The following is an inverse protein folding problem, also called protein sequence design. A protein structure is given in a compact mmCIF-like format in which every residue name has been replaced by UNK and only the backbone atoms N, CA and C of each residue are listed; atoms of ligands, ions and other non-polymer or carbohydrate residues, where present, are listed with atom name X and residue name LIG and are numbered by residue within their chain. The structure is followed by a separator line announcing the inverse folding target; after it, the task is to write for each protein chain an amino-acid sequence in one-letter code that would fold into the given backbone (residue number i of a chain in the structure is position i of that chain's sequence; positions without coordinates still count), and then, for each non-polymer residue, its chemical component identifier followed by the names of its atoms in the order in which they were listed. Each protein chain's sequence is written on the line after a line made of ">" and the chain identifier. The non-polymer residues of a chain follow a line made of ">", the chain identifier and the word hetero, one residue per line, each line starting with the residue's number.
data_IF_722048500883
#
_entry.id   IF_722048500883
#
_cell.length_a   1.000
_cell.length_b   1.000
_cell.length_c   1.000
_cell.angle_alpha   90.00
_cell.angle_beta   90.00
_cell.angle_gamma   90.00
#
_symmetry.space_group_name_H-M   'P 1'
#
loop_
_entity.id
_entity.type
_entity.pdbx_description
1 polymer ?
#
# COMPACT_ATOMS: atom_id res chain seq x y z
N UNK A 1 10.41 -1.86 10.74
CA UNK A 1 10.97 -1.77 9.75
C UNK A 1 10.17 -2.77 8.56
N UNK A 2 9.86 -2.10 7.12
CA UNK A 2 9.36 -2.75 5.65
C UNK A 2 10.78 -2.97 5.05
N UNK A 3 10.87 -3.76 4.45
CA UNK A 3 11.95 -3.95 3.20
C UNK A 3 11.72 -4.42 1.63
N UNK A 4 11.49 -4.14 0.32
CA UNK A 4 11.32 -4.17 -0.78
C UNK A 4 12.22 -3.98 -1.82
N UNK A 5 12.37 -4.80 -2.78
CA UNK A 5 13.13 -4.15 -3.98
C UNK A 5 12.98 -2.86 -5.11
N UNK A 6 13.84 -2.53 -5.51
CA UNK A 6 14.01 -1.46 -6.18
C UNK A 6 13.17 -1.68 -7.55
N UNK A 7 12.89 -2.60 -7.56
CA UNK A 7 11.93 -3.00 -8.75
C UNK A 7 11.00 -3.02 -8.52
N UNK A 8 10.32 -3.42 -7.26
CA UNK A 8 8.92 -4.09 -6.22
C UNK A 8 8.43 -2.44 -6.28
N UNK A 9 9.03 -1.43 -5.92
CA UNK A 9 9.59 0.10 -5.60
C UNK A 9 9.01 0.86 -7.08
N UNK A 10 9.04 0.37 -8.03
CA UNK A 10 9.19 0.99 -9.48
C UNK A 10 7.63 0.62 -10.09
N UNK A 11 7.10 -0.45 -9.53
CA UNK A 11 6.58 -1.31 -10.13
C UNK A 11 5.06 -0.85 -9.64
N UNK A 12 4.73 -0.22 -8.24
CA UNK A 12 3.93 0.31 -7.12
C UNK A 12 4.10 1.68 -7.59
N UNK A 13 5.36 2.40 -7.70
CA UNK A 13 5.03 3.95 -8.26
C UNK A 13 4.33 3.72 -9.83
N UNK A 14 4.60 3.17 -10.59
CA UNK A 14 4.22 2.32 -12.22
C UNK A 14 2.70 2.53 -11.90
N UNK A 15 2.09 1.49 -11.50
CA UNK A 15 0.77 1.47 -10.43
C UNK A 15 -0.19 2.97 -10.28
N UNK A 16 0.83 3.44 -9.27
CA UNK A 16 0.07 4.79 -8.91
C UNK A 16 -0.13 5.26 -9.87
N UNK A 17 1.03 5.62 -10.59
CA UNK A 17 0.77 6.76 -11.88
C UNK A 17 -0.48 6.41 -12.89
N UNK A 18 -0.39 5.34 -13.46
CA UNK A 18 -1.69 4.37 -14.51
C UNK A 18 -2.82 4.79 -13.44
N UNK A 19 -3.63 4.78 -12.11
CA UNK A 19 -4.37 4.94 -11.91
C UNK A 19 -4.88 6.35 -11.79
N UNK A 20 -4.18 7.29 -11.97
CA UNK A 20 -4.65 8.96 -11.71
C UNK A 20 -6.06 8.96 -12.67
N UNK A 21 -6.62 9.63 -12.63
CA UNK A 21 -6.51 10.69 -11.39
C UNK A 21 -7.24 10.28 -9.57
N UNK A 22 -7.22 9.16 -9.80
CA UNK A 22 -8.13 8.14 -8.09
C UNK A 22 -6.58 7.66 -7.83
N UNK A 23 -7.05 6.93 -6.36
CA UNK A 23 -5.71 6.50 -5.05
C UNK A 23 -5.36 5.32 -5.95
N UNK A 24 -4.30 5.02 -6.17
CA UNK A 24 -4.34 3.27 -6.67
C UNK A 24 -4.23 2.37 -5.45
N UNK A 25 -4.23 1.04 -5.21
CA UNK A 25 -4.02 0.78 -3.96
C UNK A 25 -3.90 -1.30 -4.28
N UNK A 26 -2.94 -1.51 -3.57
CA UNK A 26 -2.59 -2.88 -3.47
C UNK A 26 -2.21 -3.56 -2.09
N UNK A 27 -1.86 -4.85 -2.24
CA UNK A 27 -1.32 -5.75 -1.00
C UNK A 27 0.29 -5.96 -1.62
N UNK A 28 1.34 -5.73 -0.60
CA UNK A 28 2.68 -6.36 -0.14
C UNK A 28 2.50 -7.63 0.23
N UNK A 29 2.94 -9.02 -0.26
CA UNK A 29 2.66 -10.10 0.08
C UNK A 29 4.41 -10.19 0.35
N UNK A 30 4.81 -10.79 1.61
CA UNK A 30 6.03 -11.36 1.76
C UNK A 30 5.98 -12.46 3.16
N UNK A 31 7.16 -12.23 3.71
CA UNK A 31 8.16 -12.67 5.12
C UNK A 31 8.52 -12.21 5.83
N UNK A 32 7.64 -11.92 7.03
CA UNK A 32 8.36 -11.03 8.53
C UNK A 32 7.95 -9.54 7.86
N UNK A 33 9.03 -9.19 7.71
CA UNK A 33 9.33 -7.31 6.80
C UNK A 33 10.16 -7.47 5.64
N UNK A 34 9.99 -8.37 4.91
CA UNK A 34 10.84 -8.59 3.63
C UNK A 34 9.24 -8.53 2.78
N UNK A 35 8.64 -7.50 1.57
CA UNK A 35 8.32 -7.80 0.81
C UNK A 35 8.67 -8.20 -0.51
N UNK A 36 7.93 -9.71 -1.11
CA UNK A 36 8.64 -10.71 -2.24
C UNK A 36 7.52 -10.04 -3.22
N UNK A 37 6.44 -9.65 -2.89
CA UNK A 37 5.78 -9.33 -4.63
C UNK A 37 4.53 -8.37 -4.09
N UNK A 38 4.09 -7.44 -4.88
CA UNK A 38 3.61 -6.37 -5.27
C UNK A 38 1.73 -6.55 -6.00
N UNK A 39 0.41 -7.05 -5.38
CA UNK A 39 0.01 -6.80 -5.62
C UNK A 39 -1.16 -5.77 -5.75
N UNK A 40 -1.47 -5.51 -7.28
CA UNK A 40 -2.07 -4.23 -7.75
C UNK A 40 -3.56 -4.45 -7.77
N UNK A 41 -3.83 -3.66 -6.90
CA UNK A 41 -5.60 -4.00 -6.65
C UNK A 41 -6.21 -2.81 -7.11
N UNK A 42 -7.73 -3.38 -7.56
CA UNK A 42 -8.78 -2.10 -8.64
C UNK A 42 -9.48 -1.67 -7.01
N UNK A 43 -9.12 -0.33 -7.15
CA UNK A 43 -10.04 0.81 -5.87
C UNK A 43 -11.74 0.79 -6.47
N UNK A 44 -12.26 -0.22 -5.60
CA UNK A 44 -13.51 0.07 -5.89
C UNK A 44 -14.67 1.15 -5.72
N UNK A 45 -14.05 2.21 -5.24
CA UNK A 45 -14.51 3.55 -4.98
C UNK A 45 -14.32 4.79 -6.05
N UNK A 46 -13.24 4.19 -6.63
CA UNK A 46 -12.56 5.64 -8.05
C UNK A 46 -12.89 6.61 -7.57
N UNK A 47 -11.93 7.03 -6.33
CA UNK A 47 -12.07 8.31 -5.56
C UNK A 47 -10.10 8.78 -5.77
N UNK A 48 -9.80 9.67 -5.38
CA UNK A 48 -8.82 10.56 -5.62
C UNK A 48 -8.44 10.69 -4.28
N UNK A 49 -9.13 10.08 -3.51
CA UNK A 49 -8.53 10.95 -1.94
C UNK A 49 -9.02 9.63 -0.71
N UNK A 50 -9.66 8.37 -1.07
CA UNK A 50 -9.65 7.35 -0.51
C UNK A 50 -9.11 5.85 -1.75
N UNK A 51 -9.35 4.57 -0.80
CA UNK A 51 -9.31 3.51 -1.62
C UNK A 51 -9.96 2.34 -0.31
N UNK A 52 -11.12 1.67 -1.55
CA UNK A 52 -11.44 0.53 -1.38
C UNK A 52 -11.07 -0.56 -2.10
N UNK A 53 -10.33 -1.70 -1.74
CA UNK A 53 -9.99 -2.71 -2.46
C UNK A 53 -10.87 -3.51 -3.31
N UNK A 54 -11.20 -4.18 -4.00
CA UNK A 54 -12.28 -5.12 -4.23
C UNK A 54 -12.31 -5.94 -3.97
N UNK A 55 -13.47 -6.58 -3.03
CA UNK A 55 -13.86 -7.58 -2.06
C UNK A 55 -13.35 -8.99 -3.18
N UNK A 56 -13.32 -9.42 -4.45
CA UNK A 56 -13.62 -10.50 -4.90
C UNK A 56 -11.55 -10.94 -5.23
N UNK A 57 -11.20 -9.85 -5.81
CA UNK A 57 -9.50 -9.98 -6.14
C UNK A 57 -9.08 -9.61 -4.76
N UNK A 58 -9.66 -9.35 -3.62
CA UNK A 58 -9.12 -9.69 -1.91
C UNK A 58 -8.76 -10.71 -2.08
N UNK A 59 -10.27 -11.84 -1.81
CA UNK A 59 -10.50 -12.90 -1.13
C UNK A 59 -8.99 -13.63 -2.53
N UNK A 60 -9.43 -13.53 -3.78
CA UNK A 60 -8.32 -14.56 -4.25
C UNK A 60 -7.03 -14.24 -4.13
N UNK A 61 -6.69 -13.03 -3.94
CA UNK A 61 -4.86 -12.45 -3.37
C UNK A 61 -4.21 -13.39 -1.83
N UNK A 62 -5.91 -12.83 -1.31
CA UNK A 62 -5.72 -13.34 0.15
C UNK A 62 -5.45 -15.39 -0.04
N UNK A 63 -6.18 -15.73 -0.72
CA UNK A 63 -6.24 -17.24 -1.35
C UNK A 63 -4.34 -17.78 -1.97
N UNK A 64 -4.17 -17.23 -3.03
CA UNK A 64 -2.84 -17.03 -3.54
C UNK A 64 -1.69 -17.08 -2.45
N UNK A 65 -1.70 -16.31 -1.83
CA UNK A 65 -1.14 -15.84 -0.59
C UNK A 65 -0.73 -17.31 0.44
N UNK A 66 -1.90 -17.71 0.56
CA UNK A 66 -2.14 -18.90 1.72
C UNK A 66 -1.03 -20.08 0.43
N UNK A 67 -1.82 -20.24 -0.42
CA UNK A 67 -0.94 -21.26 -0.97
C UNK A 67 0.76 -20.84 -1.70
N UNK A 68 1.35 -19.95 -1.38
CA UNK A 68 2.38 -20.05 -1.97
C UNK A 68 3.29 -19.47 -0.44
N UNK A 69 2.53 -19.47 0.41
CA UNK A 69 3.43 -19.70 1.75
C UNK A 69 3.67 -18.32 2.67
N UNK A 70 2.74 -16.95 1.92
CA UNK A 70 3.23 -15.86 1.80
C UNK A 70 2.28 -14.94 2.92
N UNK A 71 2.29 -13.87 3.26
CA UNK A 71 1.89 -13.25 4.37
C UNK A 71 1.56 -11.55 3.53
N UNK A 72 0.70 -11.15 4.19
CA UNK A 72 0.15 -10.13 3.66
C UNK A 72 0.50 -9.02 4.87
N UNK A 73 2.66 -8.44 4.11
CA UNK A 73 3.26 -7.63 4.82
C UNK A 73 2.97 -6.63 4.98
N UNK A 74 2.02 -5.80 4.15
CA UNK A 74 1.91 -4.29 4.24
C UNK A 74 0.65 -4.19 3.10
N UNK A 75 -0.03 -3.01 3.18
CA UNK A 75 -0.70 -2.31 2.17
C UNK A 75 -0.30 -0.87 2.08
N UNK A 76 -0.64 -0.76 0.27
CA UNK A 76 0.07 0.90 -0.20
C UNK A 76 -1.40 1.04 -0.97
N UNK A 77 -1.15 2.24 -0.91
CA UNK A 77 -2.12 2.82 -1.63
C UNK A 77 -1.31 4.70 -1.91
N UNK A 78 -2.09 5.03 -3.00
CA UNK A 78 -1.29 6.37 -3.50
C UNK A 78 -2.11 7.27 -2.86
N UNK A 79 -1.03 8.54 -2.46
CA UNK A 79 -1.76 10.01 -2.47
C UNK A 79 -1.81 10.53 -3.36
N UNK A 80 -2.51 10.92 -4.61
CA UNK A 80 -2.83 12.08 -5.66
C UNK A 80 -1.91 13.38 -5.36
N UNK A 81 -2.56 14.39 -4.50
CA UNK A 81 -1.56 16.06 -4.06
C UNK A 81 -1.56 16.29 -3.03
N UNK A 82 -1.36 15.04 -2.17
CA UNK A 82 -1.34 15.24 -0.51
C UNK A 82 0.51 14.39 -0.27
N UNK A 83 1.15 15.06 0.90
CA UNK A 83 2.42 13.88 1.38
C UNK A 83 1.86 12.26 1.75
N UNK A 84 3.00 12.16 1.98
CA UNK A 84 2.78 10.47 2.14
C UNK A 84 2.86 10.51 3.88
N UNK A 85 1.37 10.67 4.16
CA UNK A 85 1.09 10.68 5.46
C UNK A 85 -0.27 10.14 5.84
N UNK A 86 -0.75 9.15 6.69
CA UNK A 86 -2.23 8.50 6.77
C UNK A 86 -2.95 9.91 6.93
N UNK A 87 -4.00 10.21 6.08
CA UNK A 87 -4.99 11.19 6.50
C UNK A 87 -5.85 10.60 7.24
N UNK A 88 -6.58 11.37 7.75
CA UNK A 88 -7.84 11.26 8.75
C UNK A 88 -8.94 9.45 8.27
N UNK A 89 -9.02 9.81 6.65
CA UNK A 89 -9.71 8.59 6.68
C UNK A 89 -9.03 7.54 6.23
N UNK A 90 -8.02 7.32 6.08
CA UNK A 90 -7.12 6.41 5.94
C UNK A 90 -7.13 5.67 7.80
N UNK A 91 -6.84 6.26 8.85
CA UNK A 91 -6.75 6.09 10.17
C UNK A 91 -8.05 5.10 10.63
N UNK A 92 -9.64 5.80 9.98
CA UNK A 92 -11.02 5.11 10.15
C UNK A 92 -10.48 3.89 9.46
N UNK A 93 -10.08 3.61 8.07
CA UNK A 93 -10.09 2.55 7.34
C UNK A 93 -9.36 1.46 7.31
N UNK A 94 -8.27 1.75 8.40
CA UNK A 94 -7.47 0.69 9.06
C UNK A 94 -7.51 -0.24 9.69
N UNK A 95 -8.16 -1.27 8.74
CA UNK A 95 -8.82 -2.42 9.67
C UNK A 95 -7.42 -3.65 9.67
N UNK A 96 -6.71 -3.36 9.50
CA UNK A 96 -5.64 -4.28 9.41
C UNK A 96 -4.79 -4.09 9.97
N UNK A 97 -4.31 -4.48 11.99
CA UNK A 97 -3.83 -3.64 12.59
C UNK A 97 -2.65 -4.09 12.71
N UNK A 98 -2.28 -5.28 11.45
CA UNK A 98 -0.70 -6.05 11.79
C UNK A 98 -0.23 -5.91 10.69
N UNK A 99 -0.79 -4.71 9.73
CA UNK A 99 -0.34 -4.64 8.24
C UNK A 99 0.41 -3.30 8.64
N UNK A 100 1.38 -3.33 7.40
CA UNK A 100 2.09 -1.95 7.33
C UNK A 100 1.39 -0.84 6.39
N UNK A 101 1.44 0.16 6.58
CA UNK A 101 -0.17 1.18 5.75
C UNK A 101 1.52 1.73 4.80
N UNK A 102 1.88 1.22 3.27
CA UNK A 102 2.72 2.00 2.44
C UNK A 102 2.10 3.39 1.69
N UNK A 103 2.26 4.54 2.11
CA UNK A 103 1.64 5.59 1.38
C UNK A 103 3.01 6.11 0.47
N UNK A 104 2.26 6.24 -0.91
CA UNK A 104 3.14 6.50 -2.62
C UNK A 104 2.58 8.16 -2.33
N UNK A 105 3.17 9.40 -2.51
CA UNK A 105 2.69 10.55 -2.71
C UNK A 105 3.04 11.09 -4.53
N UNK A 106 2.57 11.40 -4.73
CA UNK A 106 2.52 11.59 -6.17
C UNK A 106 2.29 12.98 -6.61
N UNK A 107 2.62 13.78 -5.24
CA UNK A 107 2.86 15.86 -5.17
C UNK A 107 3.72 16.07 -6.04
N UNK A 108 4.58 15.28 -5.92
CA UNK A 108 5.64 15.44 -6.60
C UNK A 108 5.84 14.24 -8.07
N UNK A 109 5.36 14.62 -9.22
CA UNK A 109 5.29 12.98 -10.11
C UNK A 109 6.32 12.56 -10.33
N UNK A 110 7.37 13.57 -10.34
CA UNK A 110 8.78 13.30 -10.67
C UNK A 110 9.51 12.48 -10.07
N UNK A 111 9.40 12.90 -8.71
CA UNK A 111 9.93 12.35 -7.54
C UNK A 111 8.72 11.53 -6.65
N UNK A 112 8.47 10.34 -6.97
CA UNK A 112 7.36 9.97 -6.06
C UNK A 112 8.40 9.01 -4.47
N UNK A 113 7.43 9.48 -3.83
CA UNK A 113 8.16 9.20 -2.49
C UNK A 113 7.17 7.66 -1.62
N UNK A 114 7.51 6.76 -1.06
CA UNK A 114 6.88 6.23 0.05
C UNK A 114 7.36 5.79 0.93
N UNK A 115 6.16 6.07 2.31
CA UNK A 115 6.58 6.41 3.67
C UNK A 115 5.65 4.50 3.94
N UNK A 116 6.01 4.21 5.31
CA UNK A 116 5.42 3.23 5.75
C UNK A 116 4.74 3.81 7.47
N UNK A 117 3.79 3.09 7.50
CA UNK A 117 2.90 3.48 8.83
C UNK A 117 2.26 2.11 9.35
N UNK A 118 2.47 1.96 10.91
CA UNK A 118 1.36 1.07 11.44
C UNK A 118 0.20 2.17 11.92
N UNK A 119 -0.74 1.60 12.29
CA UNK A 119 -2.20 2.46 12.27
C UNK A 119 -2.75 1.35 13.14
N UNK A 120 -2.91 1.36 14.71
CA UNK A 120 -3.70 0.75 16.08
C UNK A 120 -4.50 1.80 16.24
N UNK A 121 -5.73 1.06 16.64
CA UNK A 121 -6.60 2.15 17.49
C UNK A 121 -6.78 3.72 17.73
N UNK A 122 -6.34 4.04 15.92
CA UNK A 122 -6.41 5.33 15.94
C UNK A 122 -4.64 6.09 16.13
N UNK A 123 -3.97 5.29 16.18
CA UNK A 123 -2.17 5.77 17.01
C UNK A 123 -1.82 5.42 15.60
N UNK A 124 -1.08 6.29 15.19
CA UNK A 124 -0.05 6.51 13.60
C UNK A 124 1.21 6.43 14.62
N UNK A 125 2.43 5.24 14.07
CA UNK A 125 3.57 5.10 13.85
C UNK A 125 4.69 5.12 12.51
N UNK A 126 5.24 5.59 12.89
CA UNK A 126 6.35 5.96 10.96
C UNK A 126 6.94 4.32 11.63
N UNK A 127 7.22 3.69 10.45
CA UNK A 127 8.17 2.48 10.38
C UNK A 127 9.01 3.03 9.13
N UNK A 128 10.21 2.55 9.59
CA UNK A 128 11.37 2.45 8.10
C UNK A 128 10.96 1.77 7.32
N UNK A 129 11.11 1.95 6.15
CA UNK A 129 10.98 2.25 4.83
C UNK A 129 12.49 1.77 3.73
N UNK A 130 13.45 0.41 4.05
CA UNK A 130 14.10 0.11 3.40
C UNK A 130 13.98 -0.23 1.75
N UNK A 131 14.68 0.55 0.63
CA UNK A 131 14.78 -0.14 -0.85
C UNK A 131 15.99 -0.56 -1.03
N UNK A 132 15.70 -1.97 -1.21
CA UNK A 132 17.20 -2.27 -1.83
C UNK A 132 17.32 -2.55 -2.83
#
# INVERSE_FOLDING_TARGET
>A
MISLSKELFLQIVKHCKEELPDEACGILAGKGSAVEKAYEMINADKSPENFIMDPAEQLKVMKELRNLGLEMVGIYHSHVASEAYPSSRDIELAFYPEARYCIVTLKDKNNPRIRAFRIKEGKISEEEISIK
#
